data_IF_095072210262
#
_entry.id   IF_095072210262
#
_cell.length_a   1.000
_cell.length_b   1.000
_cell.length_c   1.000
_cell.angle_alpha   90.00
_cell.angle_beta   90.00
_cell.angle_gamma   90.00
#
_symmetry.space_group_name_H-M   'P 1'
#
loop_
_entity.id
_entity.type
_entity.pdbx_description
1 polymer ?
#
# COMPACT_ATOMS: atom_id res chain seq x y z
N UNK A 1 -5.12 6.78 -19.02
CA UNK A 1 -5.93 6.04 -17.39
C UNK A 1 -4.34 5.05 -17.32
N UNK A 2 -3.82 4.41 -16.51
CA UNK A 2 -2.64 3.50 -15.80
C UNK A 2 -3.54 2.53 -15.26
N UNK A 3 -3.05 1.16 -15.26
CA UNK A 3 -3.64 0.26 -14.37
C UNK A 3 -2.18 0.31 -13.49
N UNK A 4 -3.07 0.26 -12.13
CA UNK A 4 -2.13 -0.02 -10.92
C UNK A 4 -2.33 -1.06 -9.93
N UNK A 5 -1.58 -1.70 -9.82
CA UNK A 5 -1.73 -3.37 -9.05
C UNK A 5 -1.29 -2.53 -7.48
N UNK A 6 -2.11 -3.18 -6.84
CA UNK A 6 -1.71 -3.29 -5.16
C UNK A 6 -1.92 -4.65 -4.41
N UNK A 7 -0.61 -4.54 -3.94
CA UNK A 7 0.10 -5.61 -3.64
C UNK A 7 -0.07 -5.82 -1.50
N UNK A 8 -0.73 -6.74 -1.51
CA UNK A 8 -0.66 -6.87 0.09
C UNK A 8 -0.14 -7.72 0.77
N UNK A 9 0.65 -7.36 1.54
CA UNK A 9 1.82 -8.67 2.56
C UNK A 9 1.60 -8.27 3.97
N UNK A 10 1.77 -10.26 4.27
CA UNK A 10 1.72 -9.93 5.99
C UNK A 10 2.63 -9.67 6.18
N UNK A 11 2.56 -9.83 7.75
CA UNK A 11 4.13 -9.74 8.89
C UNK A 11 5.16 -10.69 8.03
N UNK A 12 4.69 -11.67 7.75
CA UNK A 12 5.77 -12.47 7.88
C UNK A 12 5.85 -12.30 5.90
N UNK A 13 6.08 -10.79 5.63
CA UNK A 13 6.51 -10.50 4.02
C UNK A 13 5.65 -11.56 2.96
N UNK A 14 4.72 -12.16 2.85
CA UNK A 14 4.52 -12.71 1.97
C UNK A 14 3.20 -12.34 1.49
N UNK A 15 2.66 -12.65 -0.09
CA UNK A 15 2.04 -11.51 -0.41
C UNK A 15 0.49 -12.04 0.19
N UNK A 16 -0.41 -11.53 0.13
CA UNK A 16 -1.77 -12.27 0.40
C UNK A 16 -2.99 -12.00 0.02
N UNK A 17 -2.91 -10.50 -0.73
CA UNK A 17 -3.97 -10.62 -2.30
C UNK A 17 -2.92 -9.36 -3.12
N UNK A 18 -3.87 -8.86 -4.71
CA UNK A 18 -2.92 -8.06 -5.11
C UNK A 18 -4.63 -7.47 -5.79
N UNK A 19 -4.86 -6.41 -6.19
CA UNK A 19 -6.06 -5.81 -6.79
C UNK A 19 -5.44 -4.80 -7.69
N UNK A 20 -6.55 -4.83 -8.41
CA UNK A 20 -5.86 -3.69 -10.22
C UNK A 20 -6.75 -2.69 -9.90
N UNK A 21 -6.74 -1.70 -10.18
CA UNK A 21 -7.50 -0.48 -10.63
C UNK A 21 -6.95 -0.13 -11.85
N UNK A 22 -7.53 1.05 -12.19
CA UNK A 22 -7.25 2.30 -13.49
C UNK A 22 -7.33 3.49 -12.39
N UNK A 23 -6.36 4.28 -12.67
CA UNK A 23 -6.52 5.70 -11.94
C UNK A 23 -5.99 6.69 -13.43
N UNK A 24 -5.88 7.44 -13.03
CA UNK A 24 -5.47 8.85 -14.09
C UNK A 24 -3.70 9.42 -13.71
N UNK A 25 -3.45 9.17 -12.47
CA UNK A 25 -2.45 9.76 -12.30
C UNK A 25 -1.81 9.06 -10.69
N UNK A 26 -0.47 9.08 -10.56
CA UNK A 26 -0.01 8.23 -9.30
C UNK A 26 -1.12 8.88 -8.35
N UNK A 27 -1.41 10.11 -8.13
CA UNK A 27 -1.65 10.71 -6.66
C UNK A 27 -2.96 9.80 -6.76
N UNK A 28 -3.71 9.74 -7.33
CA UNK A 28 -5.01 9.26 -7.47
C UNK A 28 -4.95 7.32 -6.71
N UNK A 29 -3.99 6.63 -7.48
CA UNK A 29 -3.83 5.90 -6.87
C UNK A 29 -3.25 5.81 -5.22
N UNK A 30 -2.52 6.93 -5.25
CA UNK A 30 -1.87 6.53 -3.85
C UNK A 30 -3.04 7.43 -2.62
N UNK A 31 -3.77 7.93 -3.00
CA UNK A 31 -4.85 8.16 -2.21
C UNK A 31 -5.66 7.21 -1.97
N UNK A 32 -6.00 6.56 -3.46
CA UNK A 32 -7.06 5.54 -3.08
C UNK A 32 -6.41 4.24 -2.15
N UNK A 33 -4.99 3.98 -1.95
CA UNK A 33 -4.05 2.83 -1.86
C UNK A 33 -4.18 3.38 0.46
N UNK A 34 -4.50 4.43 0.12
CA UNK A 34 -3.92 4.95 1.64
C UNK A 34 -5.53 4.75 2.32
N UNK A 35 -6.62 4.77 1.75
CA UNK A 35 -7.77 4.57 2.16
C UNK A 35 -7.87 3.02 2.94
N UNK A 36 -7.36 2.37 1.73
CA UNK A 36 -7.96 0.61 1.46
C UNK A 36 -7.00 0.55 3.09
N UNK A 37 -5.52 1.14 2.67
CA UNK A 37 -4.54 0.11 4.06
C UNK A 37 -5.11 0.52 5.24
N UNK A 38 -5.50 1.63 5.64
CA UNK A 38 -6.31 2.50 6.97
C UNK A 38 -6.74 0.98 7.53
N UNK A 39 -7.39 0.09 7.09
CA UNK A 39 -8.80 -0.61 7.16
C UNK A 39 -7.43 -2.54 7.57
N UNK A 40 -6.16 -2.34 7.20
CA UNK A 40 -5.41 -3.66 7.12
C UNK A 40 -4.44 -3.41 8.32
N UNK A 41 -4.45 -3.72 8.73
CA UNK A 41 -3.80 -3.25 10.53
C UNK A 41 -2.70 -4.43 10.00
N UNK A 42 -1.26 -4.28 10.63
CA UNK A 42 -0.03 -5.51 10.61
C UNK A 42 0.36 -5.77 9.05
N UNK A 43 -0.31 -4.46 8.02
CA UNK A 43 -0.20 -5.76 6.95
C UNK A 43 0.56 -4.47 5.97
N UNK A 44 1.43 -4.80 4.71
CA UNK A 44 2.09 -3.96 3.93
C UNK A 44 1.45 -3.57 2.94
N UNK A 45 1.44 -2.53 1.89
CA UNK A 45 0.99 -2.58 0.74
C UNK A 45 2.01 -2.22 -0.09
N UNK A 46 2.36 -2.77 -1.13
CA UNK A 46 2.76 -1.70 -2.49
C UNK A 46 1.89 -1.33 -3.79
N UNK A 47 1.99 -0.33 -3.99
CA UNK A 47 1.62 0.25 -5.48
C UNK A 47 2.32 -0.29 -6.60
N UNK A 48 2.31 -0.60 -7.51
CA UNK A 48 2.77 -1.05 -8.91
C UNK A 48 2.49 -0.06 -9.85
N UNK A 49 2.87 0.33 -10.40
CA UNK A 49 2.55 0.28 -12.31
C UNK A 49 3.33 0.00 -13.35
N UNK A 50 3.07 -1.07 -13.40
CA UNK A 50 3.76 -1.92 -14.72
C UNK A 50 4.94 -2.50 -13.52
N UNK A 51 6.38 -2.56 -13.99
CA UNK A 51 7.87 -2.92 -12.85
C UNK A 51 7.87 -1.37 -12.18
N UNK A 52 6.90 -0.52 -11.97
CA UNK A 52 7.53 0.65 -11.38
C UNK A 52 6.77 0.53 -10.00
N UNK A 53 7.66 0.47 -8.94
CA UNK A 53 7.26 0.89 -7.50
C UNK A 53 6.56 2.45 -7.54
N UNK A 54 5.77 2.65 -7.45
CA UNK A 54 4.87 4.23 -7.35
C UNK A 54 5.07 4.49 -5.97
N UNK A 55 4.62 3.38 -4.77
CA UNK A 55 4.46 4.28 -3.48
C UNK A 55 4.34 3.12 -2.63
N UNK A 56 5.20 2.64 -1.31
CA UNK A 56 4.60 1.84 -0.65
C UNK A 56 4.11 2.41 0.91
N UNK A 57 3.66 1.69 1.61
CA UNK A 57 2.91 1.65 2.96
C UNK A 57 3.57 0.69 3.86
N UNK A 58 3.86 0.98 4.81
CA UNK A 58 4.51 -0.11 5.92
C UNK A 58 3.69 -0.62 6.60
N UNK A 59 3.60 -1.29 7.53
CA UNK A 59 2.76 -2.48 8.51
C UNK A 59 1.46 -0.86 9.31
N UNK A 60 0.97 -1.15 9.41
CA UNK A 60 -0.20 -0.29 9.82
C UNK A 60 -0.55 -0.74 11.13
N UNK A 61 -0.63 0.12 12.21
CA UNK A 61 0.12 -0.20 13.76
C UNK A 61 -0.46 0.55 14.52
N UNK A 62 -2.06 0.36 14.82
CA UNK A 62 -2.72 1.64 15.36
C UNK A 62 -2.22 1.50 17.11
N UNK A 63 -1.21 0.82 17.40
CA UNK A 63 -0.58 0.96 18.97
C UNK A 63 0.68 1.42 19.04
N UNK A 64 1.20 2.52 18.12
CA UNK A 64 2.55 2.33 18.02
C UNK A 64 2.27 4.33 17.90
N UNK A 65 2.25 4.43 19.02
CA UNK A 65 2.04 6.26 18.85
C UNK A 65 3.81 7.00 18.79
N UNK A 66 4.79 5.57 18.58
CA UNK A 66 6.22 5.91 18.70
C UNK A 66 6.61 7.17 17.98
N UNK A 67 7.47 8.14 18.25
CA UNK A 67 8.18 8.82 17.33
C UNK A 67 9.21 7.73 16.95
N UNK A 68 9.59 7.97 16.32
CA UNK A 68 10.68 7.45 15.50
C UNK A 68 11.98 8.05 16.27
N UNK A 69 12.89 7.93 16.30
CA UNK A 69 13.51 8.01 17.10
C UNK A 69 14.94 8.37 16.80
N UNK A 70 15.36 8.64 16.88
CA UNK A 70 15.72 8.87 16.75
C UNK A 70 15.94 8.71 16.57
#
# INVERSE_FOLDING_TARGET
MAIYRYSFRDESNQTKETHEGNFAHDRQAIENGAAIIAGHHGERMEIWRGTRLVQSFGPVSPADPRPSRR
#
